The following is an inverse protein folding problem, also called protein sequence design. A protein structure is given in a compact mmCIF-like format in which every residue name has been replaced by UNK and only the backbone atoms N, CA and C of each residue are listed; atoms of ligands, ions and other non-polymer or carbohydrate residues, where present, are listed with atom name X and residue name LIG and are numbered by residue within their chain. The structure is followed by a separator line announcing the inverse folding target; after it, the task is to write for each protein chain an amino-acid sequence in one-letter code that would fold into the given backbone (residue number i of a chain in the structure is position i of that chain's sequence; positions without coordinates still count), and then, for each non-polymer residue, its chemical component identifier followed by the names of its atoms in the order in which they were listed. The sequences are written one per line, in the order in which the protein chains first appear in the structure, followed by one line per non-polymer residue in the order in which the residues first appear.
data_IF_652087560702
#
_entry.id   IF_652087560702
#
_cell.length_a   1.000
_cell.length_b   1.000
_cell.length_c   1.000
_cell.angle_alpha   90.00
_cell.angle_beta   90.00
_cell.angle_gamma   90.00
#
_symmetry.space_group_name_H-M   'P 1'
#
loop_
_entity.id
_entity.type
_entity.pdbx_description
1 polymer ?
#
# COMPACT_ATOMS: atom_id res chain seq x y z
N UNK A 1 -11.91 11.52 4.91
CA UNK A 1 -11.72 9.88 5.56
C UNK A 1 -10.07 9.39 4.94
N UNK A 2 -9.11 10.42 4.21
CA UNK A 2 -8.15 9.70 4.04
C UNK A 2 -6.74 10.12 4.46
N UNK A 3 -6.74 10.93 5.61
CA UNK A 3 -5.68 11.58 6.09
C UNK A 3 -4.80 10.71 7.12
N UNK A 4 -5.13 9.65 7.17
CA UNK A 4 -3.98 9.09 8.32
C UNK A 4 -3.29 8.49 8.02
N UNK A 5 -3.27 8.35 7.18
CA UNK A 5 -2.11 6.76 6.25
C UNK A 5 -0.73 7.73 6.05
N UNK A 6 -0.59 8.82 6.29
CA UNK A 6 0.66 9.05 5.65
C UNK A 6 1.97 9.54 6.73
N UNK A 7 1.43 9.28 8.35
CA UNK A 7 2.49 9.44 9.04
C UNK A 7 3.24 8.53 9.73
N UNK A 8 2.74 7.38 9.54
CA UNK A 8 3.62 6.32 10.30
C UNK A 8 4.62 5.60 9.88
N UNK A 9 5.06 5.96 8.65
CA UNK A 9 6.27 5.01 7.93
C UNK A 9 6.33 3.37 7.99
N UNK A 10 5.28 2.73 9.07
CA UNK A 10 4.84 1.62 9.10
C UNK A 10 3.81 0.94 7.47
N UNK A 11 3.17 1.74 7.17
CA UNK A 11 2.45 1.62 5.85
C UNK A 11 3.75 1.45 4.52
N UNK A 12 4.23 0.86 3.69
CA UNK A 12 4.55 0.46 2.70
C UNK A 12 3.40 1.32 1.86
N UNK A 13 3.27 2.03 1.43
CA UNK A 13 1.85 2.30 0.08
C UNK A 13 2.87 1.90 -1.28
N UNK A 14 2.47 0.82 -2.17
CA UNK A 14 3.40 0.56 -2.97
C UNK A 14 3.05 1.86 -3.99
N UNK A 15 3.94 2.47 -3.88
CA UNK A 15 3.59 3.72 -5.24
C UNK A 15 3.13 3.07 -6.46
N UNK A 16 2.16 2.89 -6.85
CA UNK A 16 1.05 2.44 -8.04
C UNK A 16 1.15 3.46 -8.81
N UNK A 17 2.57 4.25 -9.06
CA UNK A 17 2.98 6.03 -9.45
C UNK A 17 3.20 5.82 -11.13
N UNK A 18 3.12 4.84 -11.51
CA UNK A 18 3.09 5.20 -12.93
C UNK A 18 2.22 5.52 -13.55
N UNK A 19 2.14 6.67 -13.38
CA UNK A 19 0.34 7.96 -13.75
C UNK A 19 -0.09 6.85 -14.79
N UNK A 20 -1.45 6.34 -15.60
CA UNK A 20 -2.42 6.07 -15.75
C UNK A 20 -2.56 6.83 -16.51
N UNK A 21 -2.23 6.96 -17.87
CA UNK A 21 -2.23 7.98 -19.06
C UNK A 21 -3.84 7.29 -19.67
N UNK A 22 -4.84 8.16 -20.06
CA UNK A 22 -5.69 7.37 -20.80
C UNK A 22 -5.21 7.56 -22.25
N UNK A 23 -5.86 6.51 -23.21
CA UNK A 23 -5.53 6.54 -24.59
C UNK A 23 -5.67 7.57 -25.20
N UNK A 24 -6.44 8.35 -25.10
CA UNK A 24 -6.41 9.82 -25.74
C UNK A 24 -5.86 10.94 -25.36
N UNK A 25 -5.21 10.77 -24.04
CA UNK A 25 -4.16 11.32 -23.29
C UNK A 25 -2.59 11.30 -24.17
N UNK A 26 -2.20 9.37 -23.92
CA UNK A 26 -1.12 8.78 -24.36
C UNK A 26 -1.09 8.95 -26.30
N UNK A 27 -1.76 9.45 -27.06
CA UNK A 27 -1.72 9.64 -28.30
C UNK A 27 -1.20 10.82 -28.65
N UNK A 28 -1.84 12.04 -27.52
CA UNK A 28 -1.15 13.36 -27.35
C UNK A 28 -0.16 13.82 -27.16
N UNK A 29 0.35 12.94 -26.16
CA UNK A 29 2.06 13.24 -25.63
C UNK A 29 2.81 12.65 -26.83
N UNK A 30 2.22 11.35 -27.44
CA UNK A 30 3.23 10.92 -28.59
C UNK A 30 3.39 11.71 -29.73
N UNK A 31 2.33 12.48 -30.22
CA UNK A 31 2.10 13.52 -31.01
C UNK A 31 3.03 14.88 -30.49
N UNK A 32 2.77 15.06 -29.45
CA UNK A 32 3.70 16.41 -28.45
C UNK A 32 4.89 16.37 -28.45
N UNK A 33 4.96 15.01 -28.12
CA UNK A 33 6.76 14.35 -27.61
C UNK A 33 6.89 13.28 -28.35
N UNK A 34 7.49 13.39 -29.58
CA UNK A 34 7.77 11.54 -30.34
C UNK A 34 8.84 10.91 -30.16
N UNK A 35 9.80 11.41 -29.00
CA UNK A 35 11.03 10.70 -28.63
C UNK A 35 10.64 10.12 -27.12
N UNK A 36 9.79 10.03 -27.05
CA UNK A 36 8.72 9.73 -25.54
C UNK A 36 8.32 8.49 -25.22
N UNK A 37 9.40 7.91 -24.84
CA UNK A 37 9.07 5.99 -24.76
C UNK A 37 7.52 5.81 -24.03
N UNK A 38 6.45 5.85 -24.60
CA UNK A 38 5.19 6.05 -23.65
C UNK A 38 5.33 3.87 -24.10
N UNK A 39 5.39 3.45 -22.59
CA UNK A 39 4.75 2.02 -22.29
C UNK A 39 3.57 1.89 -22.15
N UNK A 40 2.72 1.16 -22.94
CA UNK A 40 1.24 1.02 -22.40
C UNK A 40 1.16 0.49 -21.30
N UNK A 41 0.66 0.32 -20.27
CA UNK A 41 0.57 -0.26 -19.14
C UNK A 41 -1.35 -0.76 -18.62
N UNK A 42 -1.18 -2.57 -18.21
CA UNK A 42 -2.37 -2.50 -17.43
C UNK A 42 -2.03 -2.72 -15.96
N UNK A 43 -3.27 -1.89 -15.09
CA UNK A 43 -3.05 -2.35 -13.81
C UNK A 43 -4.34 -2.85 -13.29
N UNK A 44 -4.59 -4.17 -12.37
CA UNK A 44 -5.62 -4.47 -11.65
C UNK A 44 -5.06 -4.40 -10.40
N UNK A 45 -5.55 -3.23 -9.55
CA UNK A 45 -5.90 -3.45 -8.16
C UNK A 45 -6.86 -3.88 -7.32
N UNK A 46 -6.84 -4.83 -6.59
CA UNK A 46 -7.94 -5.35 -5.51
C UNK A 46 -7.06 -5.00 -4.03
N UNK A 47 -8.77 -4.23 -3.06
CA UNK A 47 -8.01 -4.46 -1.43
C UNK A 47 -9.15 -4.33 -1.24
N UNK A 48 -8.57 -5.22 0.48
CA UNK A 48 -9.97 -5.84 1.11
C UNK A 48 -9.51 -5.41 2.21
N UNK A 49 -10.18 -4.44 3.41
CA UNK A 49 -9.92 -3.66 4.43
C UNK A 49 -10.96 -3.97 5.46
N UNK A 50 -10.68 -4.98 6.69
CA UNK A 50 -11.36 -4.83 8.11
C UNK A 50 -10.66 -4.26 9.32
N UNK A 51 -11.71 -3.53 9.83
CA UNK A 51 -11.42 -3.17 10.78
C UNK A 51 -12.50 -3.12 11.63
N UNK A 52 -12.08 -3.88 13.30
CA UNK A 52 -13.07 -4.34 14.52
C UNK A 52 -13.13 -3.89 15.44
N UNK A 53 -13.59 -3.18 16.13
CA UNK A 53 -13.57 -2.62 17.55
C UNK A 53 -14.01 -3.66 18.32
N UNK A 54 -13.04 -5.11 19.00
CA UNK A 54 -13.58 -6.02 19.50
C UNK A 54 -14.38 -5.72 20.88
N UNK A 55 -13.80 -4.55 22.05
CA UNK A 55 -14.38 -4.04 22.89
C UNK A 55 -13.57 -2.45 22.60
N UNK A 56 -14.16 -1.78 24.09
CA UNK A 56 -13.70 -0.53 23.92
C UNK A 56 -12.13 0.20 24.01
N UNK A 57 -11.63 -0.64 24.49
CA UNK A 57 -10.07 -0.51 24.23
C UNK A 57 -9.60 -1.40 23.56
N UNK A 58 -9.75 -2.21 23.01
CA UNK A 58 -9.38 -3.24 21.48
C UNK A 58 -9.80 -3.49 20.38
N UNK A 59 -9.21 -2.88 18.78
CA UNK A 59 -9.31 -3.19 18.08
C UNK A 59 -8.63 -3.84 17.02
N UNK A 60 -9.15 -5.12 16.19
CA UNK A 60 -8.35 -5.67 14.74
C UNK A 60 -8.32 -4.93 14.07
N UNK A 61 -7.06 -5.00 13.13
CA UNK A 61 -7.24 -5.12 11.84
C UNK A 61 -6.51 -5.76 10.64
N UNK A 62 -7.27 -5.97 9.66
CA UNK A 62 -6.72 -7.07 8.63
C UNK A 62 -6.92 -5.95 7.02
N UNK A 63 -5.77 -6.22 6.40
CA UNK A 63 -5.96 -5.31 5.10
C UNK A 63 -4.98 -7.00 4.35
N UNK A 64 -5.67 -7.09 3.01
CA UNK A 64 -5.09 -7.31 2.23
C UNK A 64 -5.33 -6.19 0.85
N UNK A 65 -4.08 -6.06 0.09
CA UNK A 65 -3.56 -5.81 -1.07
C UNK A 65 -3.38 -6.39 -2.17
N UNK A 66 -3.79 -6.20 -3.62
CA UNK A 66 -3.33 -7.22 -4.43
C UNK A 66 -2.95 -6.66 -5.67
N UNK A 67 -1.99 -6.02 -6.54
CA UNK A 67 -1.85 -5.32 -7.91
C UNK A 67 -1.29 -6.15 -8.68
N UNK A 68 -1.81 -6.01 -10.07
CA UNK A 68 -1.00 -7.13 -11.36
C UNK A 68 -0.98 -6.00 -12.42
N UNK A 69 0.30 -5.69 -12.60
CA UNK A 69 0.64 -4.67 -13.93
C UNK A 69 1.38 -5.37 -14.95
N UNK A 70 0.96 -5.37 -16.10
CA UNK A 70 1.86 -5.68 -17.25
C UNK A 70 1.97 -4.59 -18.02
N UNK A 71 3.23 -4.40 -18.70
CA UNK A 71 3.85 -3.20 -19.32
C UNK A 71 4.21 -4.09 -20.95
N UNK A 72 3.67 -3.08 -22.07
CA UNK A 72 4.10 -3.74 -22.98
C UNK A 72 5.78 -4.17 -23.54
N UNK A 73 5.99 -5.17 -23.57
CA UNK A 73 7.64 -5.55 -23.51
C UNK A 73 7.98 -6.94 -22.92
N UNK A 74 6.53 -7.44 -22.10
CA UNK A 74 7.01 -8.60 -21.60
C UNK A 74 7.31 -8.56 -19.85
N UNK A 75 7.36 -7.58 -19.55
CA UNK A 75 7.61 -6.72 -18.23
C UNK A 75 6.43 -6.95 -17.29
N UNK A 76 6.23 -7.70 -16.31
CA UNK A 76 5.28 -7.98 -15.39
C UNK A 76 5.41 -7.28 -13.87
N UNK A 77 4.62 -6.96 -12.80
CA UNK A 77 4.88 -6.43 -11.72
C UNK A 77 3.32 -7.48 -10.99
N UNK A 78 3.76 -8.32 -10.39
CA UNK A 78 2.63 -8.99 -9.56
C UNK A 78 3.01 -8.32 -8.02
N UNK A 79 2.40 -7.54 -6.97
CA UNK A 79 2.08 -7.21 -5.55
C UNK A 79 1.20 -7.62 -5.06
N UNK A 80 1.56 -8.25 -3.99
CA UNK A 80 0.67 -8.94 -2.63
C UNK A 80 1.15 -8.55 -1.46
N UNK A 81 0.26 -8.18 -0.64
CA UNK A 81 0.19 -7.37 0.87
C UNK A 81 -0.61 -7.89 1.77
N UNK A 82 -0.32 -8.52 2.60
CA UNK A 82 -1.01 -8.88 3.69
C UNK A 82 -0.31 -8.22 4.92
N UNK A 83 -1.63 -7.26 5.87
CA UNK A 83 -1.05 -6.62 7.19
C UNK A 83 -2.36 -7.27 8.20
N UNK A 84 -2.26 -7.35 9.27
CA UNK A 84 -2.64 -7.94 9.91
C UNK A 84 -2.21 -7.29 11.85
N UNK A 85 -3.08 -6.66 12.50
CA UNK A 85 -2.50 -5.77 13.57
C UNK A 85 -3.76 -5.89 15.04
N UNK A 86 -3.46 -5.43 15.96
CA UNK A 86 -4.02 -4.89 17.17
C UNK A 86 -3.57 -4.09 18.04
N UNK A 87 -4.71 -3.03 18.27
CA UNK A 87 -4.03 -2.12 18.94
C UNK A 87 -4.99 -2.01 20.24
N UNK A 88 -4.29 -2.26 21.78
CA UNK A 88 -5.14 -1.94 22.65
C UNK A 88 -4.61 -0.38 23.36
N UNK A 89 -5.97 0.06 23.92
CA UNK A 89 -5.68 1.53 24.27
C UNK A 89 -5.99 1.19 26.32
N UNK A 90 -4.61 1.60 26.91
CA UNK A 90 -4.63 1.92 28.69
C UNK A 90 -4.62 2.91 28.41
N UNK A 91 -5.34 4.05 29.41
CA UNK A 91 -5.35 5.69 29.77
C UNK A 91 -4.97 6.13 28.74
N UNK A 92 -3.87 6.53 28.87
CA UNK A 92 -3.12 7.54 28.03
C UNK A 92 -1.91 6.93 27.15
N UNK A 93 -2.18 5.70 26.94
CA UNK A 93 -1.44 4.69 26.14
C UNK A 93 -1.58 4.07 25.35
N UNK A 94 -1.40 4.04 23.78
CA UNK A 94 -1.99 3.23 22.90
C UNK A 94 -0.73 1.96 22.65
N UNK A 95 -0.90 0.71 22.68
CA UNK A 95 -0.16 -0.77 22.36
C UNK A 95 -0.51 -1.25 20.78
N UNK A 96 0.15 -0.65 19.88
CA UNK A 96 -0.14 -1.46 18.64
C UNK A 96 0.54 -2.90 18.54
N UNK A 97 0.51 -3.67 17.68
CA UNK A 97 1.31 -4.81 17.76
C UNK A 97 1.11 -5.42 15.88
N UNK A 98 1.42 -5.81 15.18
CA UNK A 98 1.16 -6.15 13.81
C UNK A 98 1.86 -6.87 13.06
N UNK A 99 1.77 -7.13 12.06
CA UNK A 99 2.43 -8.63 11.40
C UNK A 99 2.19 -7.56 9.80
N UNK A 100 3.31 -7.66 9.18
CA UNK A 100 3.51 -7.15 7.38
C UNK A 100 3.88 -7.98 6.29
N UNK A 101 3.29 -8.84 5.48
CA UNK A 101 3.73 -9.29 4.53
C UNK A 101 3.67 -8.84 3.09
N UNK A 102 5.00 -8.87 2.54
CA UNK A 102 4.53 -8.61 1.01
C UNK A 102 4.96 -9.37 -0.13
N UNK A 103 5.07 -9.55 -1.52
CA UNK A 103 5.85 -10.01 -2.12
C UNK A 103 5.58 -9.00 -3.28
N UNK A 104 6.41 -8.91 -4.32
CA UNK A 104 6.40 -8.38 -5.31
C UNK A 104 7.48 -9.09 -5.95
N UNK A 105 6.98 -9.45 -7.36
CA UNK A 105 7.28 -9.96 -8.30
C UNK A 105 7.43 -9.40 -9.79
N UNK A 106 8.83 -8.89 -10.29
CA UNK A 106 8.81 -8.33 -11.26
C UNK A 106 8.87 -9.15 -12.75
N UNK A 107 8.84 -10.71 -12.95
CA UNK A 107 9.23 -11.23 -13.98
C UNK A 107 10.72 -11.45 -13.81
N UNK A 108 11.91 -10.64 -13.48
CA UNK A 108 12.64 -10.71 -13.86
C UNK A 108 13.32 -10.95 -12.20
N UNK A 109 12.77 -10.80 -10.94
CA UNK A 109 13.22 -10.76 -10.01
C UNK A 109 12.31 -10.91 -8.42
N UNK A 110 12.75 -11.64 -7.85
CA UNK A 110 11.51 -11.49 -6.43
C UNK A 110 11.41 -10.82 -5.32
N UNK A 111 11.00 -10.58 -4.56
CA UNK A 111 10.94 -9.65 -3.76
C UNK A 111 9.95 -10.29 -2.63
N UNK A 112 10.33 -10.58 -1.31
CA UNK A 112 9.90 -11.06 -0.35
C UNK A 112 10.26 -9.88 0.81
N UNK A 113 9.13 -9.30 1.82
CA UNK A 113 9.42 -9.07 3.35
C UNK A 113 8.54 -9.11 4.15
N UNK A 114 8.56 -9.54 5.07
CA UNK A 114 7.80 -9.35 6.43
C UNK A 114 8.68 -8.94 7.51
N UNK A 115 7.74 -8.26 8.19
CA UNK A 115 8.08 -7.30 9.06
C UNK A 115 6.75 -7.44 10.36
N UNK A 116 7.32 -7.81 11.40
CA UNK A 116 6.51 -7.53 12.54
C UNK A 116 6.96 -6.15 13.20
N UNK A 117 6.23 -5.49 13.67
CA UNK A 117 6.19 -4.46 14.71
C UNK A 117 5.24 -4.42 15.52
N UNK A 118 6.27 -3.84 16.91
CA UNK A 118 5.43 -3.36 18.34
C UNK A 118 5.61 -1.87 18.28
N UNK A 119 4.69 -0.78 18.97
CA UNK A 119 4.75 0.40 19.26
C UNK A 119 4.33 1.02 20.15
N UNK A 120 4.26 1.60 20.97
CA UNK A 120 3.73 2.18 22.20
C UNK A 120 3.68 3.69 21.83
N UNK A 121 2.25 4.41 21.75
CA UNK A 121 2.13 5.46 21.67
C UNK A 121 1.74 6.43 23.15
N UNK A 122 1.95 7.57 23.39
CA UNK A 122 1.80 8.26 24.14
C UNK A 122 0.95 9.31 23.60
N UNK A 123 0.11 9.89 23.75
CA UNK A 123 -0.78 11.25 23.44
C UNK A 123 -0.25 11.95 24.80
N UNK A 124 0.28 12.72 24.32
CA UNK A 124 0.64 14.40 25.47
C UNK A 124 -0.39 15.28 24.83
N UNK A 125 -0.80 16.30 25.75
CA UNK A 125 -1.06 17.70 25.39
C UNK A 125 -0.39 18.46 26.16
N UNK A 126 0.32 19.56 25.37
CA UNK A 126 1.07 20.86 25.84
C UNK A 126 -0.13 22.13 25.95
N UNK A 127 0.00 22.42 27.42
CA UNK A 127 -1.10 23.39 27.19
C UNK A 127 -0.32 24.53 27.26
#
# INVERSE_FOLDING_TARGET
TLGRQLRDGLTFQPAFGVGSVSPVQAQALVAAMPSLLLIPSSSLSSTAAISVRLVRNLSGRFLWSRNRQSFSGGLSNHYTQWEAGGSYRFRRLTFDFGYIRHEQDFGVGFFLRDRFYFRVVRDFRIF
#
